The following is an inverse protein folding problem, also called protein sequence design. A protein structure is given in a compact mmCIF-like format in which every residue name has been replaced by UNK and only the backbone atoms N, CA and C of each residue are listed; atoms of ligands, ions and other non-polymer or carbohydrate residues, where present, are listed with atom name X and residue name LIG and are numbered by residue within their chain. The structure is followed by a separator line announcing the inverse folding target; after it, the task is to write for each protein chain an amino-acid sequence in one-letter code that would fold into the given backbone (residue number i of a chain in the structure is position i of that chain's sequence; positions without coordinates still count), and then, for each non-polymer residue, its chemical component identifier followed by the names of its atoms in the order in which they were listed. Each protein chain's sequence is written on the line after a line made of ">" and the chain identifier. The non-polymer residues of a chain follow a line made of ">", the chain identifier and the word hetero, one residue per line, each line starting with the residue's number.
data_IF_042325673552
#
_entry.id   IF_042325673552
#
_cell.length_a   1.000
_cell.length_b   1.000
_cell.length_c   1.000
_cell.angle_alpha   90.00
_cell.angle_beta   90.00
_cell.angle_gamma   90.00
#
_symmetry.space_group_name_H-M   'P 1'
#
loop_
_entity.id
_entity.type
_entity.pdbx_description
1 polymer ?
#
# COMPACT_ATOMS: atom_id res chain seq x y z
N UNK A 1 11.57 19.10 3.06
CA UNK A 1 11.10 17.79 3.07
C UNK A 1 12.01 16.39 3.67
N UNK A 2 12.58 16.84 4.38
CA UNK A 2 13.37 15.98 5.31
C UNK A 2 12.14 15.28 6.66
N UNK A 3 11.01 15.78 6.36
CA UNK A 3 9.98 14.92 7.19
C UNK A 3 9.18 14.08 6.34
N UNK A 4 9.33 13.35 5.17
CA UNK A 4 8.67 12.95 4.61
C UNK A 4 9.33 11.68 4.42
N UNK A 5 8.26 10.52 4.39
CA UNK A 5 8.69 8.59 4.34
C UNK A 5 7.58 8.45 3.72
N UNK A 6 8.28 7.24 2.29
CA UNK A 6 7.97 6.40 1.70
C UNK A 6 7.67 5.32 2.23
N UNK A 7 6.66 4.54 2.02
CA UNK A 7 6.60 2.72 2.53
C UNK A 7 5.90 1.72 1.45
N UNK A 8 6.54 1.48 0.72
CA UNK A 8 6.27 0.52 -0.38
C UNK A 8 5.62 -0.69 0.51
N UNK A 9 4.29 -1.52 0.11
CA UNK A 9 3.99 -2.98 0.36
C UNK A 9 4.83 -3.73 -0.41
N UNK A 10 5.78 -4.34 -0.08
CA UNK A 10 6.31 -5.52 -0.97
C UNK A 10 5.14 -6.21 -1.45
N UNK A 11 5.47 -7.11 -3.02
CA UNK A 11 6.59 -6.60 -3.58
C UNK A 11 6.18 -5.28 -4.83
N UNK A 12 5.07 -5.66 -5.11
CA UNK A 12 4.48 -4.59 -6.02
C UNK A 12 4.63 -2.86 -5.80
N UNK A 13 4.81 -2.64 -4.94
CA UNK A 13 4.97 -1.13 -4.14
C UNK A 13 6.17 -0.71 -4.44
N UNK A 14 7.14 -1.57 -4.91
CA UNK A 14 8.20 -1.22 -4.79
C UNK A 14 8.21 -0.99 -6.16
N UNK A 15 7.41 -0.86 -7.34
CA UNK A 15 7.63 -0.29 -8.51
C UNK A 15 7.09 1.15 -9.12
N UNK A 16 6.31 1.77 -7.67
CA UNK A 16 6.09 3.36 -7.10
C UNK A 16 7.57 3.95 -6.46
N UNK A 17 8.34 3.46 -6.21
CA UNK A 17 9.23 3.90 -5.14
C UNK A 17 10.43 4.98 -5.81
N UNK A 18 10.45 4.83 -7.59
CA UNK A 18 11.17 5.65 -8.20
C UNK A 18 10.41 6.72 -8.88
N UNK A 19 9.48 6.82 -8.85
CA UNK A 19 8.27 7.99 -9.49
C UNK A 19 8.41 8.77 -8.17
N UNK A 20 8.20 8.05 -6.92
CA UNK A 20 8.18 9.24 -5.45
C UNK A 20 9.28 10.04 -5.56
N UNK A 21 10.60 8.95 -5.59
CA UNK A 21 11.82 9.53 -5.24
C UNK A 21 12.31 11.07 -5.79
N UNK A 22 11.85 10.88 -7.50
CA UNK A 22 12.12 11.75 -8.44
C UNK A 22 11.46 12.84 -7.77
N UNK A 23 10.49 12.96 -7.47
CA UNK A 23 9.56 13.97 -6.99
C UNK A 23 10.06 14.60 -5.62
N UNK A 24 10.56 13.55 -4.43
CA UNK A 24 10.93 13.46 -3.21
C UNK A 24 12.38 13.31 -3.04
N UNK A 25 13.61 13.88 -3.51
CA UNK A 25 14.57 12.71 -3.33
C UNK A 25 14.81 12.97 -1.62
N UNK A 26 14.62 13.40 -0.87
CA UNK A 26 14.81 13.20 0.37
C UNK A 26 14.55 12.20 0.98
N UNK A 27 13.14 12.12 0.51
CA UNK A 27 12.45 11.12 1.37
C UNK A 27 12.88 9.58 1.67
N UNK A 28 12.82 9.41 3.22
CA UNK A 28 14.05 7.98 3.35
C UNK A 28 12.39 6.83 2.98
N UNK A 29 13.21 5.94 2.85
CA UNK A 29 12.37 4.43 2.60
C UNK A 29 12.33 3.70 3.50
N UNK A 30 11.06 3.21 3.84
CA UNK A 30 10.69 2.13 4.67
C UNK A 30 10.03 1.03 4.12
N UNK A 31 10.23 -0.32 4.27
CA UNK A 31 9.39 -1.57 3.72
C UNK A 31 8.80 -2.17 4.38
N UNK A 32 7.68 -2.44 3.88
CA UNK A 32 6.49 -3.50 4.83
C UNK A 32 6.29 -4.64 3.94
N UNK A 33 6.96 -5.91 4.31
CA UNK A 33 6.57 -7.11 3.53
C UNK A 33 5.12 -7.97 4.33
N UNK A 34 4.28 -8.23 3.12
CA UNK A 34 2.95 -9.27 3.65
C UNK A 34 2.97 -10.34 2.98
N UNK A 35 2.59 -11.41 3.63
CA UNK A 35 2.26 -12.49 3.01
C UNK A 35 0.58 -12.77 3.57
N UNK A 36 -0.48 -14.00 2.89
CA UNK A 36 -1.10 -13.98 3.20
C UNK A 36 -1.17 -15.66 3.33
N UNK A 37 -1.27 -15.72 4.60
CA UNK A 37 -1.44 -17.51 5.22
C UNK A 37 -2.66 -17.71 4.02
N UNK A 38 -2.06 -19.32 3.59
CA UNK A 38 -3.09 -20.03 2.66
C UNK A 38 -4.03 -20.48 3.19
N UNK A 39 -4.26 -20.63 4.48
CA UNK A 39 -4.88 -21.55 4.85
C UNK A 39 -6.29 -19.88 5.90
N UNK A 40 -5.58 -19.20 6.32
CA UNK A 40 -7.10 -18.66 6.52
C UNK A 40 -7.10 -17.42 5.80
N UNK A 41 -6.30 -17.10 4.78
CA UNK A 41 -6.13 -15.69 4.00
C UNK A 41 -5.65 -14.84 4.75
N UNK A 42 -5.42 -14.61 5.92
CA UNK A 42 -5.23 -13.59 6.62
C UNK A 42 -4.12 -13.26 6.32
N UNK A 43 -3.72 -11.60 6.46
CA UNK A 43 -2.30 -10.92 6.00
C UNK A 43 -1.59 -10.89 7.22
N UNK A 44 -0.14 -11.56 7.05
CA UNK A 44 0.46 -11.84 7.75
C UNK A 44 1.71 -10.45 7.61
N UNK A 45 2.60 -9.82 9.19
CA UNK A 45 3.72 -9.15 8.44
C UNK A 45 4.91 -10.09 8.67
N UNK A 46 5.83 -10.73 7.37
CA UNK A 46 6.96 -10.90 7.36
C UNK A 46 8.08 -9.95 7.27
N UNK A 47 8.06 -8.78 7.18
CA UNK A 47 9.17 -7.93 7.04
C UNK A 47 8.26 -6.40 7.83
N UNK A 48 8.94 -6.00 8.30
CA UNK A 48 8.58 -4.19 8.38
C UNK A 48 10.10 -3.67 8.62
N UNK A 49 10.66 -2.89 8.19
CA UNK A 49 11.40 -1.75 8.67
C UNK A 49 11.31 -0.39 8.39
N UNK A 50 11.28 0.47 9.20
CA UNK A 50 10.58 1.90 8.75
C UNK A 50 11.42 2.72 9.59
N UNK A 51 12.14 3.83 8.78
CA UNK A 51 12.97 5.00 9.26
C UNK A 51 12.25 5.58 10.27
N UNK A 52 13.38 5.99 11.57
CA UNK A 52 13.17 6.41 12.29
C UNK A 52 13.71 8.13 12.46
N UNK A 53 12.89 8.87 13.18
CA UNK A 53 11.53 8.81 14.06
C UNK A 53 10.27 8.88 13.28
N UNK A 54 9.58 7.37 12.94
CA UNK A 54 8.17 7.69 12.42
C UNK A 54 6.88 8.95 12.84
N UNK A 55 6.54 9.01 14.11
CA UNK A 55 5.56 9.64 14.84
C UNK A 55 5.82 11.02 14.25
N UNK A 56 6.65 11.66 13.87
CA UNK A 56 6.97 12.87 13.87
C UNK A 56 6.76 13.03 12.02
N UNK A 57 6.63 12.27 11.32
CA UNK A 57 6.63 12.11 9.83
C UNK A 57 5.78 12.24 8.55
N UNK A 58 5.40 12.89 7.73
CA UNK A 58 4.80 12.19 6.76
C UNK A 58 5.04 11.33 6.58
N UNK A 59 4.35 9.82 6.48
CA UNK A 59 4.26 8.70 5.43
C UNK A 59 3.61 8.51 4.70
N UNK A 60 3.80 8.45 3.27
CA UNK A 60 3.14 7.83 2.18
C UNK A 60 3.34 6.32 1.75
N UNK A 61 2.43 5.79 1.99
CA UNK A 61 2.51 4.21 2.19
C UNK A 61 2.12 3.82 0.59
N UNK A 62 2.68 3.44 -0.35
CA UNK A 62 2.67 2.88 -1.54
C UNK A 62 2.39 1.17 -2.19
N UNK A 63 1.61 1.10 -2.81
CA UNK A 63 1.27 0.05 -3.46
C UNK A 63 0.19 0.21 -4.71
N UNK A 64 0.86 -0.62 -6.12
CA UNK A 64 -0.12 -0.09 -6.94
C UNK A 64 -1.77 -0.45 -7.17
N UNK A 65 -1.95 -1.45 -6.31
CA UNK A 65 -3.31 -2.37 -6.58
C UNK A 65 -3.85 -2.34 -5.07
N UNK A 66 -5.56 -1.77 -4.94
CA UNK A 66 -6.47 -1.55 -3.82
C UNK A 66 -7.44 -2.63 -4.39
N UNK A 67 -7.55 -3.66 -4.14
CA UNK A 67 -7.88 -4.65 -4.45
C UNK A 67 -9.03 -4.61 -3.75
N UNK A 68 -8.62 -5.64 -2.73
CA UNK A 68 -10.20 -6.14 -1.36
C UNK A 68 -9.57 -5.24 -0.37
N UNK A 69 -8.69 -4.44 -0.10
CA UNK A 69 -7.91 -3.44 0.73
C UNK A 69 -7.25 -3.96 2.29
N UNK A 70 -7.16 -5.48 2.01
CA UNK A 70 -6.98 -6.06 3.01
C UNK A 70 -5.29 -6.18 3.73
N UNK A 71 -4.18 -5.96 2.48
CA UNK A 71 -3.27 -6.03 2.46
C UNK A 71 -2.69 -4.21 3.04
N UNK A 72 -4.02 -3.37 2.23
CA UNK A 72 -3.29 -1.78 2.51
C UNK A 72 -4.07 -1.48 4.34
N UNK A 73 -5.01 -2.23 4.34
CA UNK A 73 -5.64 -2.39 6.08
C UNK A 73 -4.01 -3.00 6.79
N UNK A 74 -4.06 -3.79 6.74
CA UNK A 74 -2.68 -4.37 7.44
C UNK A 74 -1.53 -3.48 7.28
N UNK A 75 -1.03 -2.93 6.07
CA UNK A 75 0.08 -2.19 6.17
C UNK A 75 -0.05 -0.71 6.92
N UNK A 76 -1.14 -0.48 7.09
CA UNK A 76 -2.01 1.28 7.52
C UNK A 76 -1.57 0.64 9.10
N UNK A 77 -2.21 -0.33 9.47
CA UNK A 77 -2.45 -1.02 11.06
C UNK A 77 -0.83 -0.67 11.72
N UNK A 78 0.19 -1.65 11.01
CA UNK A 78 1.66 -2.46 11.22
C UNK A 78 2.11 -0.91 11.52
N UNK A 79 2.30 0.29 10.52
CA UNK A 79 2.59 1.64 10.64
C UNK A 79 1.94 2.19 11.75
N UNK A 80 0.99 1.99 12.22
CA UNK A 80 -0.19 2.55 13.21
C UNK A 80 0.70 2.18 14.72
N UNK A 81 1.08 1.21 14.58
CA UNK A 81 1.80 0.41 15.87
C UNK A 81 3.39 0.51 16.20
N UNK A 82 3.87 0.97 15.19
CA UNK A 82 5.15 1.15 15.08
C UNK A 82 5.02 2.85 15.53
N UNK A 83 4.01 3.38 15.40
CA UNK A 83 3.82 4.91 15.97
C UNK A 83 3.69 5.80 15.02
N UNK A 84 3.46 5.49 13.67
CA UNK A 84 3.01 6.05 12.72
C UNK A 84 1.73 7.23 13.24
N UNK A 85 1.74 8.20 12.46
CA UNK A 85 0.36 8.95 12.78
C UNK A 85 -0.60 9.81 12.13
N UNK A 86 0.72 10.57 10.46
CA UNK A 86 0.52 11.26 9.85
C UNK A 86 0.35 10.27 8.71
N UNK A 87 -0.75 9.41 7.92
CA UNK A 87 -0.58 8.37 6.87
C UNK A 87 -1.36 8.75 5.55
N UNK A 88 -0.83 8.85 4.81
CA UNK A 88 -1.46 9.19 3.20
C UNK A 88 -1.09 7.59 2.42
N UNK A 89 -2.29 7.29 1.87
CA UNK A 89 -2.42 5.94 0.71
C UNK A 89 -2.19 6.43 -0.75
N UNK A 90 -1.60 5.53 -1.47
CA UNK A 90 -1.50 6.23 -2.89
C UNK A 90 -1.27 4.77 -3.45
N UNK A 91 -2.50 4.94 -4.21
CA UNK A 91 -2.59 3.54 -5.85
C UNK A 91 -2.44 3.85 -6.88
N UNK A 92 -2.20 3.11 -7.55
CA UNK A 92 -2.62 3.59 -8.83
C UNK A 92 -3.65 3.29 -9.53
N UNK A 93 -4.48 2.14 -8.86
CA UNK A 93 -5.60 1.38 -9.64
C UNK A 93 -6.34 1.07 -8.61
N UNK A 94 -7.52 0.86 -7.76
CA UNK A 94 -8.37 0.95 -7.02
C UNK A 94 -9.67 0.66 -7.43
N UNK A 95 -10.58 -0.82 -6.77
CA UNK A 95 -12.11 -1.13 -6.63
C UNK A 95 -12.37 -0.45 -6.03
N UNK A 96 -13.66 -0.06 -5.86
CA UNK A 96 -14.46 0.35 -4.94
C UNK A 96 -14.57 -0.11 -3.54
N UNK A 97 -14.66 -1.45 -3.83
CA UNK A 97 -14.57 -1.99 -2.11
C UNK A 97 -13.40 -2.47 -1.25
N UNK A 98 -12.69 -2.12 -2.08
CA UNK A 98 -11.37 -2.45 -1.49
C UNK A 98 -10.77 -0.76 -0.94
N UNK A 99 -11.27 0.22 -1.62
CA UNK A 99 -11.28 1.75 -1.30
C UNK A 99 -12.40 2.08 -0.14
N UNK A 100 -13.80 1.67 -0.54
CA UNK A 100 -14.91 1.65 1.03
C UNK A 100 -14.12 1.25 2.24
N UNK A 101 -13.61 -0.26 2.32
CA UNK A 101 -13.07 -1.08 3.43
C UNK A 101 -12.28 -0.62 3.65
N UNK A 102 -11.11 0.11 3.46
CA UNK A 102 -9.94 1.34 3.47
C UNK A 102 -10.36 2.14 4.45
N UNK A 103 -10.86 3.05 4.01
CA UNK A 103 -11.73 4.35 4.63
C UNK A 103 -12.46 3.75 5.68
N UNK A 104 -13.34 2.82 5.54
CA UNK A 104 -14.21 2.86 7.12
C UNK A 104 -13.33 2.03 8.13
N UNK A 105 -11.95 1.60 7.78
CA UNK A 105 -11.71 0.81 8.96
C UNK A 105 -10.12 2.24 9.20
N UNK A 106 -9.70 2.63 8.56
CA UNK A 106 -8.72 4.22 8.94
C UNK A 106 -9.15 5.28 8.23
N UNK A 107 -10.86 6.22 8.75
CA UNK A 107 -10.98 7.15 8.29
C UNK A 107 -10.12 8.60 8.28
N UNK A 108 -8.68 8.31 9.16
CA UNK A 108 -8.39 9.40 9.81
C UNK A 108 -6.74 9.28 8.09
N UNK A 109 -7.16 8.28 7.54
CA UNK A 109 -5.82 7.90 6.00
C UNK A 109 -6.41 8.77 4.69
N UNK A 110 -5.76 9.53 4.79
CA UNK A 110 -5.64 10.04 3.24
C UNK A 110 -5.77 9.57 1.95
N UNK A 111 -6.58 8.95 1.10
CA UNK A 111 -6.16 7.66 0.21
C UNK A 111 -5.99 8.40 -0.99
N UNK A 112 -5.33 8.45 -2.05
CA UNK A 112 -4.97 8.83 -3.57
C UNK A 112 -4.75 7.75 -4.49
N UNK A 113 -5.85 7.96 -5.32
CA UNK A 113 -6.08 6.88 -6.35
C UNK A 113 -5.65 7.00 -7.95
N UNK A 114 -5.18 6.62 -8.38
CA UNK A 114 -5.47 7.53 -10.41
C UNK A 114 -5.98 6.77 -10.58
N UNK A 115 -7.02 5.85 -10.86
CA UNK A 115 -7.96 5.12 -11.56
C UNK A 115 -9.00 4.50 -10.48
N UNK A 116 -9.92 4.57 -10.68
CA UNK A 116 -10.93 4.23 -9.94
C UNK A 116 -11.46 3.32 -11.08
N UNK A 117 -11.27 1.89 -10.97
CA UNK A 117 -12.21 0.69 -11.31
C UNK A 117 -13.29 0.47 -11.18
N UNK A 118 -14.00 -0.57 -11.98
CA UNK A 118 -15.65 -0.83 -11.80
C UNK A 118 -15.99 -1.60 -10.42
N UNK A 119 -15.23 -2.70 -10.80
CA UNK A 119 -15.56 -3.48 -9.40
C UNK A 119 -14.13 -4.58 -9.22
N UNK A 120 -14.38 -5.73 -8.18
CA UNK A 120 -13.75 -6.80 -8.23
C UNK A 120 -14.26 -7.81 -8.98
N UNK A 121 -13.84 -8.85 -9.60
CA UNK A 121 -14.86 -10.17 -9.89
C UNK A 121 -14.29 -10.77 -8.71
N UNK A 122 -15.54 -12.33 -8.72
CA UNK A 122 -15.37 -12.95 -8.22
C UNK A 122 -13.74 -14.21 -7.36
N UNK A 123 -13.26 -13.77 -8.18
CA UNK A 123 -11.82 -13.76 -7.87
C UNK A 123 -11.13 -12.57 -7.29
N UNK A 124 -11.32 -11.99 -7.10
CA UNK A 124 -10.77 -10.70 -6.25
C UNK A 124 -9.88 -9.90 -6.52
N UNK A 125 -10.20 -9.93 -8.20
CA UNK A 125 -9.24 -9.06 -9.21
C UNK A 125 -9.87 -7.89 -9.73
N UNK A 126 -8.89 -6.85 -10.10
CA UNK A 126 -10.49 -5.70 -10.12
C UNK A 126 -10.55 -5.64 -11.47
N UNK A 127 -11.55 -5.43 -12.11
CA UNK A 127 -12.46 -5.33 -13.12
C UNK A 127 -12.82 -3.94 -14.11
N UNK A 128 -12.08 -3.90 -15.22
CA UNK A 128 -11.14 -4.21 -15.84
C UNK A 128 -9.77 -4.49 -15.43
N UNK A 129 -9.43 -3.72 -14.87
CA UNK A 129 -7.79 -4.09 -14.15
C UNK A 129 -6.63 -4.32 -15.06
N UNK A 130 -5.49 -5.12 -14.31
CA UNK A 130 -4.51 -5.32 -15.24
C UNK A 130 -4.27 -6.60 -14.43
N UNK A 131 -4.42 -7.12 -13.68
CA UNK A 131 -4.45 -8.57 -13.28
C UNK A 131 -3.22 -8.64 -12.13
N UNK A 132 -2.12 -9.37 -11.68
CA UNK A 132 -1.61 -9.31 -10.52
C UNK A 132 -0.20 -7.97 -11.19
N UNK A 133 -0.50 -7.30 -10.50
CA UNK A 133 1.14 -6.00 -11.07
C UNK A 133 2.38 -6.54 -10.26
N UNK A 134 2.32 -7.18 -9.26
CA UNK A 134 4.06 -7.80 -8.79
C UNK A 134 4.05 -8.71 -9.90
N UNK A 135 3.73 -9.52 -10.23
CA UNK A 135 3.78 -10.78 -11.81
C UNK A 135 4.49 -9.90 -13.02
N UNK A 136 3.28 -8.64 -13.32
CA UNK A 136 3.59 -7.99 -14.51
C UNK A 136 5.32 -7.41 -14.20
N UNK A 137 5.19 -6.33 -13.08
CA UNK A 137 6.07 -5.51 -12.88
C UNK A 137 7.74 -6.70 -12.88
N UNK A 138 8.07 -8.36 -12.04
CA UNK A 138 8.95 -8.83 -11.57
C UNK A 138 9.34 -9.92 -12.85
N UNK A 139 7.99 -9.60 -14.07
CA UNK A 139 8.19 -10.78 -14.75
C UNK A 139 7.99 -12.49 -14.02
N UNK A 140 7.81 -12.28 -13.13
CA UNK A 140 7.38 -13.54 -12.09
C UNK A 140 5.55 -14.24 -12.01
N UNK A 141 5.61 -15.31 -13.22
CA UNK A 141 4.39 -16.21 -13.39
C UNK A 141 3.72 -16.87 -14.20
#
# INVERSE_FOLDING_TARGET
>A
DVYKRQVPVLRAGLGMVNGITTLVPSAKIGHIGLYRDPVTHEPHEYYCKLPDPIDQRLIVMVDPMLATGGSAISAVNFIKQHGGKSIKCMFVIAAPEGLKRLHEVHPDVQIYVGHLDRELNDRAYICPGLGDAGDRIFGTK
#
